data_IF_758258420632
#
_entry.id   IF_758258420632
#
_cell.length_a   1.000
_cell.length_b   1.000
_cell.length_c   1.000
_cell.angle_alpha   90.00
_cell.angle_beta   90.00
_cell.angle_gamma   90.00
#
_symmetry.space_group_name_H-M   'P 1'
#
loop_
_entity.id
_entity.type
_entity.pdbx_description
1 polymer ?
#
# COMPACT_ATOMS: atom_id res chain seq x y z
N UNK A 1 13.37 -3.05 30.89
CA UNK A 1 12.24 -2.91 31.78
C UNK A 1 12.62 -1.48 32.15
N UNK A 2 12.43 -0.56 31.70
CA UNK A 2 12.10 0.28 32.58
C UNK A 2 11.90 1.24 33.80
N UNK A 3 11.02 0.55 34.89
CA UNK A 3 10.47 0.75 35.59
C UNK A 3 11.60 1.77 36.71
N UNK A 4 12.50 0.93 36.98
CA UNK A 4 13.50 1.56 38.19
C UNK A 4 13.76 2.79 38.00
N UNK A 5 14.16 3.55 36.59
CA UNK A 5 14.66 4.67 36.13
C UNK A 5 13.33 5.28 36.30
N UNK A 6 12.15 5.38 36.06
CA UNK A 6 11.14 5.98 36.23
C UNK A 6 10.39 6.08 37.64
N UNK A 7 10.60 5.24 38.58
CA UNK A 7 10.85 5.40 40.02
C UNK A 7 11.16 6.41 40.33
N UNK A 8 12.95 5.93 39.65
CA UNK A 8 14.18 7.40 40.94
C UNK A 8 13.88 8.79 39.84
N UNK A 9 13.22 8.91 38.71
CA UNK A 9 12.71 10.09 37.98
C UNK A 9 11.62 10.94 38.96
N UNK A 10 10.98 10.27 38.77
CA UNK A 10 9.26 10.79 39.22
C UNK A 10 9.75 11.04 40.61
N UNK A 11 10.34 10.33 41.91
CA UNK A 11 11.01 10.27 42.95
C UNK A 11 11.56 11.65 43.24
N UNK A 12 12.73 11.91 42.13
CA UNK A 12 13.51 13.00 42.20
C UNK A 12 12.88 14.36 41.79
N UNK A 13 11.72 14.18 40.99
CA UNK A 13 11.02 15.43 40.75
C UNK A 13 10.20 15.77 41.94
N UNK A 14 9.43 14.68 42.69
CA UNK A 14 8.72 14.96 44.01
C UNK A 14 9.60 15.52 44.87
N UNK A 15 11.21 16.05 45.16
CA UNK A 15 12.29 16.08 45.88
C UNK A 15 12.08 15.37 47.30
N UNK A 16 11.34 13.68 46.77
CA UNK A 16 11.39 12.78 48.17
C UNK A 16 13.02 11.69 48.10
N UNK A 17 13.32 11.52 49.11
CA UNK A 17 13.88 10.86 49.63
C UNK A 17 14.09 9.46 49.48
N UNK A 18 14.61 8.15 48.99
CA UNK A 18 14.54 6.71 49.10
C UNK A 18 13.55 6.53 50.56
N UNK A 19 14.18 6.58 51.62
CA UNK A 19 13.39 7.02 52.81
C UNK A 19 12.15 7.02 53.03
N UNK A 20 11.67 8.27 52.66
CA UNK A 20 10.21 8.73 52.23
C UNK A 20 9.32 7.81 51.58
N UNK A 21 9.64 7.66 50.62
CA UNK A 21 9.03 6.83 49.88
C UNK A 21 8.73 5.51 50.27
N UNK A 22 9.59 4.78 50.89
CA UNK A 22 9.74 3.58 51.68
C UNK A 22 8.26 3.66 52.69
N UNK A 23 8.54 4.93 53.44
CA UNK A 23 7.26 5.24 54.37
C UNK A 23 5.94 5.31 53.64
N UNK A 24 5.93 6.21 52.46
CA UNK A 24 4.76 6.23 52.38
C UNK A 24 4.38 4.73 51.80
N UNK A 25 4.89 3.94 50.84
CA UNK A 25 5.00 2.72 50.54
C UNK A 25 4.57 1.74 51.40
N UNK A 26 4.87 1.88 53.06
CA UNK A 26 5.02 0.85 54.21
C UNK A 26 6.15 -0.31 53.92
N UNK A 27 6.94 0.16 53.06
CA UNK A 27 8.16 -0.95 52.37
C UNK A 27 9.91 -0.31 53.29
N UNK A 28 10.51 -1.34 52.88
CA UNK A 28 12.20 -0.94 53.45
C UNK A 28 12.90 -0.04 52.63
N UNK A 29 13.88 1.56 52.47
CA UNK A 29 14.26 1.66 51.79
C UNK A 29 15.19 0.99 51.11
N UNK A 30 15.86 0.03 51.82
CA UNK A 30 16.71 -1.12 50.76
C UNK A 30 15.68 -1.66 49.58
N UNK A 31 14.42 -2.01 49.90
CA UNK A 31 13.82 -2.29 48.79
C UNK A 31 13.72 -1.46 47.72
N UNK A 32 13.20 -0.06 47.98
CA UNK A 32 13.04 1.25 46.85
C UNK A 32 14.74 1.32 46.33
N UNK A 33 15.84 1.32 47.03
CA UNK A 33 17.25 1.48 46.12
C UNK A 33 17.52 0.20 45.50
N UNK A 34 16.42 -1.27 45.48
CA UNK A 34 17.07 -2.58 44.39
C UNK A 34 15.75 -2.19 43.29
N UNK A 35 14.26 -1.19 43.61
CA UNK A 35 14.06 -1.61 42.83
C UNK A 35 14.34 -0.04 41.39
N UNK A 36 14.90 0.93 42.35
CA UNK A 36 15.61 1.74 41.53
C UNK A 36 16.79 1.15 40.47
N UNK A 37 17.60 0.42 40.90
CA UNK A 37 18.95 0.42 40.16
C UNK A 37 18.01 -1.61 39.21
N UNK A 38 16.79 -1.88 39.71
CA UNK A 38 16.64 -2.84 38.23
C UNK A 38 16.46 -3.82 38.97
N UNK A 39 16.94 -4.32 40.25
CA UNK A 39 17.91 -5.77 40.63
C UNK A 39 16.76 -6.47 41.40
N UNK A 40 15.30 -5.92 41.51
CA UNK A 40 14.09 -6.45 42.15
C UNK A 40 13.33 -5.43 41.66
N UNK A 41 12.23 -6.14 41.42
CA UNK A 41 10.48 -5.15 41.26
C UNK A 41 9.56 -5.18 42.12
N UNK A 42 9.00 -3.91 42.27
CA UNK A 42 7.93 -4.23 43.45
C UNK A 42 6.59 -4.70 43.22
N UNK A 43 6.11 -5.33 44.13
CA UNK A 43 5.15 -6.40 43.81
C UNK A 43 4.16 -5.78 43.30
N UNK A 44 3.00 -6.30 42.43
CA UNK A 44 2.07 -6.16 41.27
C UNK A 44 0.95 -5.30 42.24
N UNK A 45 0.85 -5.30 43.97
CA UNK A 45 0.02 -4.95 45.16
C UNK A 45 0.69 -3.62 45.48
N UNK A 46 1.59 -3.36 45.29
CA UNK A 46 2.28 -2.25 45.54
C UNK A 46 2.54 -1.31 44.40
N UNK A 47 2.23 -1.09 42.89
CA UNK A 47 2.22 -0.87 41.68
C UNK A 47 1.64 0.29 42.45
N UNK A 48 -0.34 0.14 42.60
CA UNK A 48 -0.94 1.31 42.45
C UNK A 48 -0.75 2.45 43.67
N UNK A 49 -0.32 1.96 44.76
CA UNK A 49 0.19 2.96 45.86
C UNK A 49 1.24 3.55 45.49
N UNK A 50 2.66 2.93 44.67
CA UNK A 50 3.31 3.38 44.16
C UNK A 50 3.25 4.81 42.93
N UNK A 51 2.17 4.37 42.11
CA UNK A 51 1.56 5.43 41.39
C UNK A 51 1.01 6.30 41.54
N UNK A 52 0.52 6.04 42.73
CA UNK A 52 -0.07 7.38 43.29
C UNK A 52 0.25 8.40 43.99
N UNK A 53 1.73 8.41 44.71
CA UNK A 53 2.52 8.99 45.40
C UNK A 53 3.36 9.25 44.57
N UNK A 54 3.77 8.68 43.68
CA UNK A 54 4.69 9.39 42.25
C UNK A 54 4.07 10.60 41.44
N UNK A 55 2.97 10.48 42.06
CA UNK A 55 1.57 11.32 41.16
C UNK A 55 1.61 10.75 39.62
N UNK A 56 1.76 9.73 39.09
CA UNK A 56 1.51 9.33 37.71
C UNK A 56 0.39 7.77 37.61
N UNK A 57 0.61 7.66 36.44
CA UNK A 57 -0.62 6.79 36.13
C UNK A 57 0.54 5.19 36.14
N UNK A 58 -0.23 3.86 36.07
CA UNK A 58 0.21 2.65 36.05
C UNK A 58 1.03 2.52 34.38
N UNK A 59 0.63 3.17 33.25
CA UNK A 59 0.75 2.61 32.09
C UNK A 59 2.35 3.48 32.00
N UNK A 60 2.56 4.42 32.38
CA UNK A 60 3.75 5.36 32.56
C UNK A 60 4.99 5.13 33.60
N UNK A 61 4.23 4.34 34.77
CA UNK A 61 5.19 3.35 35.45
C UNK A 61 5.63 2.43 34.81
N UNK A 62 5.11 2.01 34.24
CA UNK A 62 5.25 0.43 33.87
C UNK A 62 6.23 0.37 32.16
N UNK A 63 6.10 1.83 31.60
CA UNK A 63 6.58 2.22 30.35
C UNK A 63 5.54 0.80 29.29
N UNK A 64 4.10 1.11 29.91
CA UNK A 64 3.55 0.29 29.18
C UNK A 64 3.11 1.32 27.78
N UNK A 65 3.36 0.85 26.63
CA UNK A 65 2.82 0.95 25.39
C UNK A 65 1.97 0.38 24.64
N UNK A 66 -0.06 0.58 24.47
CA UNK A 66 -0.74 -0.08 24.29
C UNK A 66 -0.28 -0.13 22.59
N UNK A 67 0.22 0.86 22.03
CA UNK A 67 0.61 1.01 20.37
C UNK A 67 1.45 1.67 20.58
N UNK A 68 2.07 1.58 19.11
CA UNK A 68 3.52 2.05 18.45
C UNK A 68 3.51 3.34 18.04
N UNK A 69 3.80 4.64 18.07
CA UNK A 69 3.65 5.96 17.21
C UNK A 69 3.72 5.95 15.94
N UNK A 70 3.41 6.82 15.40
CA UNK A 70 3.09 6.44 13.42
C UNK A 70 4.81 6.64 12.84
N UNK A 71 5.51 7.28 13.86
CA UNK A 71 7.20 7.68 13.49
C UNK A 71 8.05 6.41 14.20
N UNK A 72 7.81 5.31 14.98
CA UNK A 72 7.84 3.85 15.41
C UNK A 72 7.66 2.90 14.14
N UNK A 73 6.13 3.58 13.98
CA UNK A 73 5.89 2.37 12.68
C UNK A 73 6.85 2.88 11.15
N UNK A 74 7.05 3.99 10.95
CA UNK A 74 7.34 4.45 10.22
C UNK A 74 9.16 3.68 10.20
N UNK A 75 9.36 3.61 11.35
CA UNK A 75 10.92 3.22 11.43
C UNK A 75 11.02 1.89 11.21
N UNK A 76 9.92 1.39 11.83
CA UNK A 76 9.59 -0.75 11.20
C UNK A 76 9.80 -0.48 10.26
N UNK A 77 8.87 0.08 9.32
CA UNK A 77 9.03 -0.24 8.21
C UNK A 77 10.21 -0.60 6.96
N UNK A 78 10.96 0.94 7.75
CA UNK A 78 12.07 1.14 7.04
C UNK A 78 13.86 0.03 7.26
N UNK A 79 13.27 -0.52 8.50
CA UNK A 79 14.16 -1.91 8.88
C UNK A 79 13.38 -3.27 7.95
N UNK A 80 12.01 -3.00 7.57
CA UNK A 80 11.68 -4.38 6.83
C UNK A 80 12.60 -4.05 5.85
N UNK A 81 12.60 -2.88 5.26
CA UNK A 81 12.73 -2.91 4.01
C UNK A 81 14.65 -3.15 3.81
N UNK A 82 14.73 -2.87 5.03
CA UNK A 82 16.54 -3.21 4.44
C UNK A 82 16.13 -4.45 4.69
N UNK A 83 15.53 -5.47 5.93
CA UNK A 83 16.08 -6.92 5.79
C UNK A 83 15.82 -7.49 4.62
N UNK A 84 14.35 -7.09 3.72
CA UNK A 84 14.46 -7.87 2.58
C UNK A 84 15.48 -7.26 1.26
N UNK A 85 16.23 -6.20 1.19
CA UNK A 85 17.09 -6.03 0.21
C UNK A 85 18.64 -6.61 1.00
N UNK A 86 18.53 -6.62 2.22
CA UNK A 86 20.27 -6.96 2.52
C UNK A 86 20.17 -8.57 3.06
N UNK A 87 19.43 -9.25 3.33
CA UNK A 87 19.08 -10.88 4.48
C UNK A 87 18.15 -11.67 3.35
N UNK A 88 16.89 -11.49 3.67
CA UNK A 88 15.69 -12.16 2.91
C UNK A 88 14.38 -11.75 2.94
N UNK A 89 13.43 -11.89 2.28
CA UNK A 89 11.77 -11.76 2.75
C UNK A 89 11.54 -12.54 3.76
N UNK A 90 11.75 -13.66 4.18
CA UNK A 90 11.54 -14.57 5.14
C UNK A 90 11.88 -13.68 6.70
N UNK A 91 12.83 -13.48 6.02
CA UNK A 91 13.65 -13.09 7.67
C UNK A 91 12.86 -11.77 8.05
N UNK A 92 12.42 -10.61 6.96
CA UNK A 92 11.14 -9.93 7.57
C UNK A 92 10.46 -9.49 7.93
N UNK A 93 9.30 -11.25 6.96
CA UNK A 93 7.99 -11.44 7.58
C UNK A 93 8.19 -12.03 8.73
N UNK A 94 8.74 -12.92 9.17
CA UNK A 94 9.46 -13.25 10.96
C UNK A 94 9.27 -12.32 11.67
N UNK A 95 10.08 -11.60 11.56
CA UNK A 95 10.36 -10.17 12.08
C UNK A 95 8.80 -9.25 12.21
N UNK A 96 7.89 -8.85 11.11
CA UNK A 96 7.18 -8.31 11.33
C UNK A 96 6.51 -9.02 11.94
N UNK A 97 6.00 -10.47 11.89
CA UNK A 97 5.11 -11.15 13.00
C UNK A 97 5.61 -11.56 14.21
N UNK A 98 6.95 -11.17 15.03
CA UNK A 98 7.22 -10.94 16.07
C UNK A 98 6.70 -9.40 16.58
N UNK A 99 6.84 -8.47 15.98
CA UNK A 99 6.18 -7.01 16.02
C UNK A 99 5.11 -6.97 16.34
N UNK A 100 4.16 -7.79 15.26
CA UNK A 100 2.59 -7.72 15.63
C UNK A 100 2.33 -8.46 16.80
N UNK A 101 2.81 -9.55 17.45
CA UNK A 101 2.78 -10.48 18.34
C UNK A 101 2.74 -9.72 19.41
N UNK A 102 3.94 -8.77 19.50
CA UNK A 102 4.46 -7.61 21.17
C UNK A 102 2.87 -6.71 20.97
N UNK A 103 2.50 -6.33 19.78
CA UNK A 103 1.44 -5.59 19.42
C UNK A 103 0.27 -5.64 18.73
N UNK A 104 -0.51 -7.02 19.51
CA UNK A 104 -1.62 -7.61 18.86
C UNK A 104 -2.73 -6.51 18.11
N UNK A 105 -3.12 -5.41 19.44
CA UNK A 105 -4.26 -4.72 19.42
C UNK A 105 -3.85 -3.25 18.57
N UNK A 106 -2.43 -3.05 18.17
CA UNK A 106 -2.18 -1.87 17.37
C UNK A 106 -2.34 -1.95 16.23
N UNK A 107 -3.75 -2.06 15.62
CA UNK A 107 -4.64 -1.88 14.27
C UNK A 107 -3.92 -0.92 12.92
N UNK A 108 -3.18 -0.23 13.64
CA UNK A 108 -2.42 0.55 12.57
C UNK A 108 -0.65 0.02 12.26
N UNK A 109 -0.02 -0.60 12.74
CA UNK A 109 1.20 -1.38 13.14
C UNK A 109 1.04 -2.95 11.91
N UNK A 110 -0.01 -3.21 12.09
CA UNK A 110 -0.55 -4.43 11.30
C UNK A 110 -1.09 -4.33 9.81
N UNK A 111 -2.01 -3.13 10.07
CA UNK A 111 -2.71 -2.96 8.46
C UNK A 111 -1.14 -2.34 7.79
N UNK A 112 -0.26 -1.48 8.54
CA UNK A 112 0.86 -0.99 7.60
C UNK A 112 1.94 -2.19 7.01
N UNK A 113 2.09 -3.12 8.37
CA UNK A 113 3.07 -3.90 8.01
C UNK A 113 2.74 -5.06 7.39
N UNK A 114 1.58 -5.33 7.25
CA UNK A 114 1.13 -6.79 6.00
C UNK A 114 0.70 -6.24 4.99
N UNK A 115 0.16 -5.13 4.34
CA UNK A 115 0.14 -4.20 3.34
C UNK A 115 1.29 -4.07 2.62
N UNK A 116 2.64 -3.62 3.19
CA UNK A 116 3.50 -3.54 3.02
C UNK A 116 4.59 -4.75 2.94
N UNK A 117 4.66 -5.78 3.37
CA UNK A 117 4.81 -7.01 2.95
C UNK A 117 4.17 -7.97 1.75
N UNK A 118 2.99 -7.94 1.66
CA UNK A 118 2.33 -7.86 0.58
C UNK A 118 2.93 -7.60 -1.10
N UNK A 119 2.66 -6.11 -0.80
CA UNK A 119 3.36 -5.06 -1.70
C UNK A 119 4.93 -5.91 -2.49
N UNK A 120 5.77 -5.74 -1.12
CA UNK A 120 7.10 -6.09 -1.49
C UNK A 120 7.75 -7.40 -1.88
N UNK A 121 6.54 -8.83 -1.57
CA UNK A 121 6.79 -10.00 -2.51
C UNK A 121 6.73 -9.71 -3.92
N UNK A 122 6.18 -9.04 -4.28
CA UNK A 122 5.96 -8.53 -6.13
C UNK A 122 7.06 -7.64 -6.55
N UNK A 123 7.29 -6.76 -5.70
CA UNK A 123 8.78 -5.68 -6.17
C UNK A 123 9.89 -6.50 -6.04
N UNK A 124 10.37 -7.15 -5.11
CA UNK A 124 11.65 -8.11 -4.83
C UNK A 124 11.31 -9.28 -5.83
N UNK A 125 10.74 -9.43 -6.25
CA UNK A 125 10.86 -11.06 -7.20
C UNK A 125 10.47 -12.11 -6.11
N UNK A 126 9.99 -12.52 -5.19
CA UNK A 126 10.14 -13.48 -4.27
C UNK A 126 9.79 -14.23 -4.79
N UNK A 127 10.35 -15.51 -4.71
CA UNK A 127 10.56 -16.98 -5.24
C UNK A 127 8.71 -17.28 -4.24
N UNK A 128 8.41 -17.48 -5.44
CA UNK A 128 6.80 -18.73 -4.75
C UNK A 128 5.60 -17.48 -3.94
N UNK A 129 5.41 -16.39 -4.56
CA UNK A 129 4.62 -15.23 -3.52
C UNK A 129 3.57 -15.83 -2.93
N UNK A 130 2.68 -16.91 -4.10
CA UNK A 130 1.38 -17.66 -3.59
C UNK A 130 1.90 -18.08 -2.03
N UNK A 131 2.69 -18.21 -1.65
CA UNK A 131 2.90 -19.24 -0.18
C UNK A 131 3.00 -18.27 0.85
N UNK A 132 2.97 -16.81 0.61
CA UNK A 132 3.03 -15.99 1.41
C UNK A 132 1.93 -15.21 1.78
N UNK A 133 0.85 -15.51 0.63
CA UNK A 133 -0.75 -15.08 0.59
C UNK A 133 -1.47 -16.04 1.72
N UNK A 134 -1.21 -17.37 2.06
CA UNK A 134 -2.31 -18.36 2.63
C UNK A 134 -2.06 -17.40 4.15
N UNK A 135 -0.70 -16.99 4.42
CA UNK A 135 0.09 -16.42 5.66
C UNK A 135 -0.70 -14.88 5.78
N UNK A 136 -0.88 -14.20 4.77
CA UNK A 136 -1.25 -12.68 4.92
C UNK A 136 -2.85 -13.07 5.31
N UNK A 137 -3.77 -13.93 4.48
CA UNK A 137 -5.19 -13.06 4.24
C UNK A 137 -6.12 -13.68 6.06
N UNK A 138 -4.99 -14.24 6.94
CA UNK A 138 -6.00 -14.07 8.07
C UNK A 138 -6.12 -12.94 8.75
N UNK A 139 -4.87 -12.01 8.95
CA UNK A 139 -4.60 -10.54 8.82
C UNK A 139 -5.83 -9.83 8.16
N UNK A 140 -5.65 -9.73 7.08
CA UNK A 140 -7.09 -9.07 6.17
C UNK A 140 -8.34 -9.25 6.92
N UNK A 141 -8.39 -10.68 6.73
CA UNK A 141 -9.91 -10.76 7.71
C UNK A 141 -10.04 -10.59 8.55
N UNK A 142 -9.47 -10.14 9.69
CA UNK A 142 -9.33 -9.66 10.66
C UNK A 142 -9.57 -8.21 11.17
N UNK A 143 -8.91 -7.63 9.97
CA UNK A 143 -8.67 -6.19 9.56
C UNK A 143 -10.24 -5.86 9.15
N UNK A 144 -10.56 -6.70 8.34
CA UNK A 144 -11.95 -6.52 7.35
C UNK A 144 -13.01 -6.07 8.36
N UNK A 145 -12.89 -6.47 9.26
CA UNK A 145 -13.60 -6.52 10.98
C UNK A 145 -13.47 -4.82 11.30
N UNK A 146 -12.32 -4.19 11.19
CA UNK A 146 -12.02 -2.64 11.67
C UNK A 146 -13.04 -1.76 12.07
N UNK A 147 -12.70 -0.94 13.12
CA UNK A 147 -13.54 0.13 13.09
C UNK A 147 -12.99 1.37 12.37
N UNK A 148 -12.21 1.30 12.08
CA UNK A 148 -11.48 1.98 11.44
C UNK A 148 -11.12 2.06 9.73
N UNK A 149 -12.60 3.22 8.72
CA UNK A 149 -12.87 2.52 7.56
C UNK A 149 -11.96 2.48 6.49
N UNK A 150 -10.55 3.39 7.02
CA UNK A 150 -9.65 2.99 5.78
C UNK A 150 -9.04 1.32 5.84
N UNK A 151 -9.40 1.00 7.40
CA UNK A 151 -7.84 -0.24 7.47
C UNK A 151 -9.13 -0.83 6.78
N UNK A 152 -10.72 -1.26 7.72
CA UNK A 152 -11.61 -2.04 6.80
C UNK A 152 -11.85 -1.88 5.37
N UNK A 153 -11.79 -1.19 4.72
CA UNK A 153 -12.19 -1.11 3.27
C UNK A 153 -11.14 -1.65 2.44
N UNK A 154 -9.78 -1.47 2.82
CA UNK A 154 -8.70 -1.53 2.22
C UNK A 154 -8.37 -3.13 1.89
N UNK A 155 -8.98 -3.74 3.90
CA UNK A 155 -8.90 -5.27 4.29
C UNK A 155 -10.10 -5.92 3.37
N UNK A 156 -10.72 -5.15 3.06
CA UNK A 156 -12.04 -6.05 2.27
C UNK A 156 -11.52 -6.69 1.15
N UNK A 157 -10.72 -5.21 0.19
CA UNK A 157 -10.43 -5.40 -1.28
C UNK A 157 -9.67 -6.36 -1.36
N UNK A 158 -8.40 -6.32 -0.34
CA UNK A 158 -7.54 -7.82 -0.31
C UNK A 158 -8.15 -9.11 -0.16
N UNK A 159 -9.20 -9.48 0.75
CA UNK A 159 -10.30 -10.95 0.92
C UNK A 159 -10.95 -10.72 -0.35
N UNK A 160 -11.59 -9.80 -0.72
CA UNK A 160 -11.92 -10.02 -2.07
C UNK A 160 -11.50 -10.19 -3.46
N UNK A 161 -10.02 -9.70 -3.68
CA UNK A 161 -9.33 -10.04 -4.80
C UNK A 161 -8.54 -11.73 -4.03
N UNK A 162 -8.41 -12.10 -2.92
CA UNK A 162 -7.60 -13.49 -2.35
C UNK A 162 -8.95 -14.21 -3.16
N UNK A 163 -9.97 -14.07 -2.86
CA UNK A 163 -11.23 -15.12 -2.66
C UNK A 163 -11.77 -15.37 -4.16
N UNK A 164 -11.65 -14.25 -5.06
CA UNK A 164 -11.89 -14.41 -6.69
C UNK A 164 -10.76 -14.79 -7.13
N UNK A 165 -9.25 -14.95 -6.98
CA UNK A 165 -8.32 -15.88 -7.91
C UNK A 165 -8.04 -16.89 -7.44
N UNK A 166 -8.68 -17.57 -6.04
CA UNK A 166 -9.34 -18.62 -6.11
C UNK A 166 -10.31 -19.47 -6.69
N UNK A 167 -10.96 -18.59 -7.24
CA UNK A 167 -12.31 -18.79 -8.17
C UNK A 167 -13.64 -19.59 -7.22
N UNK A 168 -13.17 -18.88 -5.74
CA UNK A 168 -14.23 -18.65 -4.89
C UNK A 168 -15.44 -17.84 -4.60
N UNK A 169 -16.01 -17.23 -5.88
CA UNK A 169 -16.70 -16.58 -6.44
C UNK A 169 -18.05 -15.89 -5.46
N UNK A 170 -18.27 -17.04 -4.49
CA UNK A 170 -19.66 -16.88 -3.63
C UNK A 170 -18.86 -16.47 -2.18
N UNK A 171 -18.21 -16.54 -1.82
CA UNK A 171 -17.09 -16.01 -0.97
C UNK A 171 -17.10 -14.28 -1.11
N UNK A 172 -16.21 -13.85 -2.41
CA UNK A 172 -16.00 -13.08 -3.11
C UNK A 172 -17.35 -11.84 -2.84
N UNK A 173 -18.63 -12.44 -4.04
CA UNK A 173 -19.52 -11.69 -3.34
C UNK A 173 -20.40 -11.45 -1.95
N UNK A 174 -20.27 -12.74 -1.34
CA UNK A 174 -20.93 -11.96 0.18
C UNK A 174 -19.85 -10.99 0.55
N UNK A 175 -18.60 -10.96 1.00
CA UNK A 175 -17.52 -9.83 0.92
C UNK A 175 -17.88 -8.27 -0.15
N UNK A 176 -18.33 -8.63 -1.14
CA UNK A 176 -18.83 -6.81 -1.55
C UNK A 176 -19.92 -6.91 -1.37
N UNK A 177 -20.99 -7.39 -0.74
CA UNK A 177 -21.81 -6.90 -0.42
C UNK A 177 -22.18 -6.59 1.07
N UNK A 178 -20.92 -7.06 1.54
CA UNK A 178 -20.59 -5.94 2.86
C UNK A 178 -20.20 -4.48 2.65
N UNK A 179 -19.61 -4.44 1.77
CA UNK A 179 -19.27 -2.86 1.58
C UNK A 179 -20.21 -1.96 1.58
N UNK A 180 -20.07 -0.90 2.69
CA UNK A 180 -20.93 0.41 2.68
C UNK A 180 -21.37 1.15 1.39
N UNK A 181 -21.93 1.15 1.09
CA UNK A 181 -22.54 2.10 -0.19
C UNK A 181 -22.61 3.67 0.27
N UNK A 182 -21.19 4.36 0.34
CA UNK A 182 -20.96 6.18 0.81
C UNK A 182 -21.77 6.67 -0.55
N UNK A 183 -22.87 7.49 -0.35
CA UNK A 183 -23.23 8.74 -1.21
C UNK A 183 -22.85 9.74 -1.06
N UNK A 184 -21.72 10.19 -0.29
CA UNK A 184 -21.34 11.30 -0.37
C UNK A 184 -20.01 11.25 -0.76
N UNK A 185 -19.11 11.74 -1.47
CA UNK A 185 -17.61 12.00 -1.97
C UNK A 185 -17.35 13.60 -1.53
N UNK A 186 -16.66 13.38 -0.51
CA UNK A 186 -15.77 13.75 0.08
C UNK A 186 -14.98 14.95 -0.45
N UNK A 187 -13.92 14.35 -1.60
CA UNK A 187 -13.41 15.21 -2.32
C UNK A 187 -14.09 15.90 -3.64
N UNK A 188 -14.93 15.76 -3.80
CA UNK A 188 -16.32 16.40 -4.72
C UNK A 188 -16.67 17.68 -3.85
N UNK A 189 -17.23 17.50 -2.32
CA UNK A 189 -17.57 18.17 -2.07
C UNK A 189 -17.04 19.58 -1.35
N UNK A 190 -15.70 18.98 -0.99
CA UNK A 190 -14.52 19.80 -1.11
C UNK A 190 -14.37 20.68 -1.93
N UNK A 191 -13.84 20.06 -3.10
CA UNK A 191 -14.14 20.81 -4.41
C UNK A 191 -15.16 21.79 -4.69
N UNK A 192 -16.18 21.57 -4.35
CA UNK A 192 -17.44 22.66 -4.55
C UNK A 192 -17.51 23.50 -3.52
N UNK A 193 -17.01 23.13 -2.58
CA UNK A 193 -16.78 23.75 -0.95
C UNK A 193 -15.94 25.27 -1.54
N UNK A 194 -14.33 24.72 -1.90
CA UNK A 194 -14.00 25.24 -2.48
C UNK A 194 -13.76 26.49 -4.01
N UNK A 195 -14.53 25.84 -4.27
CA UNK A 195 -14.93 26.70 -5.97
C UNK A 195 -15.86 28.10 -5.35
N UNK A 196 -17.17 27.57 -4.52
CA UNK A 196 -17.93 28.79 -4.23
C UNK A 196 -16.75 29.80 -2.71
N UNK A 197 -15.69 29.27 -2.44
CA UNK A 197 -15.18 30.24 -1.41
C UNK A 197 -14.13 31.23 -2.48
N UNK A 198 -14.38 30.82 -3.67
CA UNK A 198 -12.95 31.57 -4.60
C UNK A 198 -11.66 30.99 -4.65
N UNK A 199 -11.50 30.16 -3.79
CA UNK A 199 -10.14 29.19 -3.21
C UNK A 199 -9.60 28.05 -4.62
N UNK A 200 -9.47 29.65 -5.40
CA UNK A 200 -9.40 28.59 -7.16
C UNK A 200 -8.37 27.71 -7.10
N UNK A 201 -7.14 27.73 -6.57
CA UNK A 201 -6.02 26.67 -6.91
C UNK A 201 -6.43 25.69 -6.18
N UNK A 202 -7.23 25.78 -4.72
CA UNK A 202 -7.23 24.30 -4.15
C UNK A 202 -8.66 23.59 -4.64
N UNK A 203 -9.18 24.37 -5.32
CA UNK A 203 -10.52 23.63 -5.92
C UNK A 203 -10.29 22.74 -7.37
N UNK A 204 -8.64 23.85 -8.29
CA UNK A 204 -8.47 23.43 -9.14
C UNK A 204 -7.56 22.04 -9.07
N UNK A 205 -7.05 21.67 -8.38
CA UNK A 205 -6.44 20.35 -7.89
C UNK A 205 -7.00 19.76 -7.86
N UNK A 206 -7.88 19.46 -6.93
CA UNK A 206 -9.37 18.62 -6.18
C UNK A 206 -10.00 18.07 -7.46
N UNK A 207 -10.28 19.15 -9.06
CA UNK A 207 -11.12 18.64 -10.29
C UNK A 207 -10.24 18.27 -11.06
N UNK A 208 -8.75 18.42 -11.31
CA UNK A 208 -7.85 17.80 -11.69
C UNK A 208 -7.50 16.40 -11.60
N UNK A 209 -7.32 16.11 -9.93
CA UNK A 209 -7.38 14.79 -9.66
C UNK A 209 -8.70 14.16 -9.83
N UNK A 210 -9.85 14.63 -9.87
CA UNK A 210 -10.85 13.97 -10.10
C UNK A 210 -11.34 13.47 -11.59
N UNK A 211 -10.94 14.55 -12.51
CA UNK A 211 -10.55 13.79 -14.03
C UNK A 211 -9.78 13.00 -13.90
N UNK A 212 -8.78 12.47 -13.53
CA UNK A 212 -7.93 11.78 -13.53
C UNK A 212 -8.32 10.47 -12.86
N UNK A 213 -8.76 10.39 -11.83
CA UNK A 213 -9.43 9.13 -11.20
C UNK A 213 -10.69 8.57 -12.65
N UNK A 214 -11.67 9.39 -12.47
CA UNK A 214 -12.70 9.22 -13.31
C UNK A 214 -12.24 8.87 -14.91
N UNK A 215 -11.31 9.21 -15.51
CA UNK A 215 -10.56 8.51 -16.66
C UNK A 215 -10.16 7.18 -16.40
N UNK A 216 -9.41 7.00 -15.12
CA UNK A 216 -8.82 5.63 -15.10
C UNK A 216 -9.94 4.46 -14.59
N UNK A 217 -11.23 5.10 -14.58
CA UNK A 217 -12.06 3.95 -13.79
C UNK A 217 -12.69 4.03 -15.26
N UNK A 218 -12.98 4.72 -16.22
CA UNK A 218 -13.32 4.52 -17.38
C UNK A 218 -12.79 3.57 -18.16
N UNK A 219 -11.46 3.80 -18.50
CA UNK A 219 -10.41 3.10 -18.65
C UNK A 219 -10.20 1.11 -18.61
N UNK A 220 -10.35 1.35 -17.11
CA UNK A 220 -10.67 -0.16 -16.36
C UNK A 220 -11.88 -0.49 -17.16
N UNK A 221 -13.19 -0.04 -17.01
CA UNK A 221 -13.94 -0.30 -17.52
C UNK A 221 -14.42 -1.05 -19.06
N UNK A 222 -13.45 0.00 -19.94
CA UNK A 222 -13.12 -0.26 -21.15
C UNK A 222 -13.14 -1.62 -21.49
N UNK A 223 -11.90 -1.47 -20.44
CA UNK A 223 -10.58 -2.74 -20.82
C UNK A 223 -11.19 -4.39 -20.47
N UNK A 224 -11.83 -4.45 -19.51
CA UNK A 224 -12.91 -5.31 -18.77
C UNK A 224 -14.37 -5.98 -20.15
N UNK A 225 -14.78 -4.39 -20.67
CA UNK A 225 -15.58 -5.51 -21.42
C UNK A 225 -15.39 -5.27 -22.62
N UNK A 226 -13.98 -5.01 -23.33
CA UNK A 226 -13.12 -5.25 -24.46
C UNK A 226 -12.89 -7.18 -24.09
N UNK A 227 -12.25 -7.36 -22.76
CA UNK A 227 -11.87 -8.61 -22.49
C UNK A 227 -13.08 -9.37 -22.69
N UNK A 228 -14.57 -9.10 -21.83
CA UNK A 228 -15.90 -10.06 -22.20
C UNK A 228 -16.16 -10.29 -23.67
N UNK A 229 -16.21 -8.88 -24.20
CA UNK A 229 -16.73 -9.29 -25.56
C UNK A 229 -15.82 -10.05 -26.59
N UNK A 230 -14.55 -10.42 -26.54
CA UNK A 230 -13.71 -11.10 -26.97
C UNK A 230 -13.82 -12.74 -26.41
N UNK A 231 -14.19 -12.80 -25.20
CA UNK A 231 -14.69 -13.65 -24.83
C UNK A 231 -15.74 -14.41 -25.42
N UNK A 232 -16.57 -13.80 -25.26
CA UNK A 232 -18.11 -14.12 -26.10
C UNK A 232 -18.00 -14.07 -27.60
N UNK A 233 -16.83 -14.12 -28.22
CA UNK A 233 -16.80 -14.08 -29.29
C UNK A 233 -17.34 -13.04 -30.49
N UNK A 234 -17.39 -12.14 -29.76
CA UNK A 234 -17.82 -10.56 -30.58
C UNK A 234 -16.65 -9.68 -30.42
N UNK A 235 -15.77 -10.10 -31.51
CA UNK A 235 -14.24 -9.21 -32.05
C UNK A 235 -14.76 -7.88 -32.07
N UNK A 236 -15.60 -7.72 -32.94
CA UNK A 236 -16.39 -6.49 -33.39
C UNK A 236 -16.48 -5.58 -32.06
N UNK A 237 -17.35 -5.63 -30.87
CA UNK A 237 -17.80 -4.60 -29.82
C UNK A 237 -15.99 -4.75 -29.11
N UNK A 238 -15.10 -5.87 -28.75
CA UNK A 238 -14.33 -5.82 -28.40
C UNK A 238 -13.14 -4.56 -29.14
N UNK A 239 -13.03 -4.57 -30.28
CA UNK A 239 -12.29 -3.36 -31.28
C UNK A 239 -12.92 -2.08 -31.06
N UNK A 240 -14.28 -2.06 -30.91
CA UNK A 240 -15.11 -0.63 -30.84
C UNK A 240 -14.62 -0.46 -29.08
N UNK A 241 -14.67 -1.11 -27.98
CA UNK A 241 -14.18 -0.89 -26.76
C UNK A 241 -12.41 -0.28 -26.64
N UNK A 242 -11.64 -0.82 -27.39
CA UNK A 242 -10.20 -0.53 -27.61
C UNK A 242 -10.28 0.60 -28.20
N UNK A 243 -11.11 0.80 -29.48
CA UNK A 243 -10.55 2.15 -29.97
C UNK A 243 -11.31 3.39 -29.39
N UNK A 244 -11.90 2.94 -28.79
CA UNK A 244 -12.73 4.07 -27.71
C UNK A 244 -12.00 4.60 -26.57
N UNK A 245 -10.87 3.53 -26.17
CA UNK A 245 -10.17 3.28 -24.92
C UNK A 245 -9.22 4.18 -25.83
N UNK A 246 -8.61 3.77 -26.76
CA UNK A 246 -7.88 4.81 -26.97
C UNK A 246 -8.34 6.31 -27.07
N UNK A 247 -9.57 6.69 -27.95
CA UNK A 247 -9.91 8.30 -27.91
C UNK A 247 -10.08 8.69 -27.18
N UNK A 248 -10.87 8.49 -26.06
CA UNK A 248 -10.65 9.03 -24.46
C UNK A 248 -9.28 9.08 -23.78
N UNK A 249 -8.03 8.00 -23.55
CA UNK A 249 -7.11 8.83 -23.58
C UNK A 249 -6.33 9.66 -23.78
N UNK A 250 -6.33 9.60 -25.64
CA UNK A 250 -6.10 10.72 -26.02
C UNK A 250 -6.20 12.28 -25.73
N UNK A 251 -7.84 12.47 -25.88
CA UNK A 251 -8.72 13.21 -25.75
C UNK A 251 -8.22 14.10 -24.34
N UNK A 252 -7.96 13.06 -22.95
CA UNK A 252 -8.04 13.61 -21.91
C UNK A 252 -6.42 13.99 -21.46
N UNK A 253 -5.58 13.74 -22.29
CA UNK A 253 -3.86 14.13 -22.78
C UNK A 253 -3.52 13.23 -21.47
N UNK A 254 -3.94 12.29 -20.94
CA UNK A 254 -3.16 11.24 -20.20
C UNK A 254 -1.80 10.81 -20.91
N UNK A 255 -0.72 10.33 -20.08
CA UNK A 255 0.56 9.63 -20.05
C UNK A 255 0.21 9.33 -21.98
N UNK A 256 1.56 9.66 -22.97
CA UNK A 256 1.27 8.63 -23.89
C UNK A 256 1.18 7.84 -24.62
N UNK A 257 1.86 6.73 -23.62
CA UNK A 257 1.72 5.54 -23.78
C UNK A 257 0.17 4.77 -23.32
N UNK A 258 -0.62 5.50 -22.51
CA UNK A 258 -1.62 4.99 -21.57
C UNK A 258 -2.80 4.72 -23.29
N UNK A 259 -2.82 5.36 -24.35
CA UNK A 259 -3.69 5.31 -25.42
C UNK A 259 -3.67 4.10 -25.99
N UNK A 260 -2.60 3.43 -26.28
CA UNK A 260 -2.17 2.01 -26.57
C UNK A 260 -2.06 0.83 -26.10
N UNK A 261 -2.54 1.04 -24.77
CA UNK A 261 -2.16 -0.05 -23.71
C UNK A 261 -3.53 -1.33 -24.61
N UNK A 262 -4.87 -0.76 -24.28
CA UNK A 262 -5.96 -1.97 -24.79
C UNK A 262 -5.78 -1.98 -26.32
N UNK A 263 -4.99 -1.37 -26.98
CA UNK A 263 -4.87 -2.35 -28.15
C UNK A 263 -4.13 -3.09 -28.40
N UNK A 264 -2.71 -3.11 -27.26
CA UNK A 264 -1.78 -4.14 -27.44
C UNK A 264 -2.43 -5.81 -26.29
N UNK A 265 -3.21 -5.05 -25.43
CA UNK A 265 -3.40 -5.99 -24.77
C UNK A 265 -4.89 -7.30 -25.67
N UNK A 266 -5.77 -6.41 -26.66
CA UNK A 266 -6.42 -7.11 -27.24
C UNK A 266 -5.97 -7.77 -28.36
N UNK A 267 -4.50 -7.02 -28.98
CA UNK A 267 -3.58 -8.14 -30.00
C UNK A 267 -3.23 -8.87 -29.17
N UNK A 268 -2.32 -9.18 -28.16
CA UNK A 268 -2.56 -10.38 -26.89
C UNK A 268 -2.90 -11.18 -27.00
N UNK A 269 -4.70 -11.01 -26.37
CA UNK A 269 -5.51 -11.82 -26.62
C UNK A 269 -5.74 -12.83 -27.43
N UNK A 270 -5.74 -12.08 -29.27
CA UNK A 270 -6.07 -12.58 -30.16
C UNK A 270 -4.58 -13.08 -30.45
N UNK A 271 -3.28 -13.16 -30.45
CA UNK A 271 -2.17 -13.59 -30.96
C UNK A 271 -1.88 -12.51 -32.06
N UNK A 272 -2.17 -11.86 -32.24
CA UNK A 272 -1.99 -10.67 -33.45
C UNK A 272 -0.88 -9.84 -33.25
N UNK A 273 0.60 -10.89 -33.84
CA UNK A 273 1.78 -10.47 -33.65
C UNK A 273 1.98 -8.99 -34.61
N UNK A 274 1.55 -8.82 -35.42
CA UNK A 274 1.35 -7.40 -36.12
C UNK A 274 0.81 -6.36 -35.64
N UNK A 275 -0.37 -6.61 -34.83
CA UNK A 275 -1.16 -5.59 -33.99
C UNK A 275 -0.55 -5.32 -32.94
N UNK A 276 0.13 -6.42 -32.11
CA UNK A 276 1.17 -6.22 -30.94
C UNK A 276 2.86 -5.42 -31.50
N UNK A 277 2.90 -5.46 -32.60
CA UNK A 277 4.50 -4.82 -32.44
C UNK A 277 4.21 -3.53 -32.91
N UNK A 278 2.83 -2.99 -33.64
CA UNK A 278 2.18 -1.66 -34.27
C UNK A 278 1.98 -1.24 -32.28
N UNK A 279 1.12 -1.53 -31.49
CA UNK A 279 1.37 -1.06 -29.96
C UNK A 279 2.54 -0.49 -29.62
N UNK A 280 3.07 -1.86 -29.54
CA UNK A 280 4.87 -1.75 -28.40
C UNK A 280 5.34 -0.81 -29.13
N UNK A 281 5.26 -0.42 -30.47
CA UNK A 281 6.41 0.93 -30.92
C UNK A 281 5.59 2.16 -30.65
N UNK A 282 4.33 2.46 -30.34
CA UNK A 282 4.23 3.45 -29.74
C UNK A 282 4.02 3.27 -27.94
N UNK A 283 4.15 2.16 -27.27
CA UNK A 283 4.34 2.52 -25.89
C UNK A 283 6.04 2.57 -25.31
N UNK A 284 6.68 1.45 -25.85
CA UNK A 284 8.16 1.75 -25.30
C UNK A 284 9.18 2.87 -25.33
N UNK A 285 8.89 3.12 -26.74
CA UNK A 285 9.88 4.89 -26.80
C UNK A 285 9.25 5.66 -25.82
N UNK A 286 8.21 6.27 -25.46
CA UNK A 286 7.25 7.33 -24.50
C UNK A 286 7.35 6.47 -23.29
N UNK A 287 7.45 5.25 -22.53
CA UNK A 287 8.00 4.84 -21.04
C UNK A 287 9.16 5.53 -20.77
N UNK A 288 10.14 6.03 -21.64
CA UNK A 288 11.64 6.59 -21.15
C UNK A 288 11.21 8.41 -21.24
N UNK A 289 10.17 9.06 -21.44
CA UNK A 289 10.29 10.00 -21.85
C UNK A 289 9.10 10.59 -20.30
N UNK A 290 9.68 11.57 -19.65
CA UNK A 290 9.01 11.97 -18.69
C UNK A 290 7.54 12.59 -19.13
N UNK A 291 6.49 12.43 -18.12
CA UNK A 291 4.59 13.02 -18.10
C UNK A 291 5.20 14.48 -17.53
N UNK A 292 4.70 15.19 -18.45
CA UNK A 292 4.49 16.42 -17.83
C UNK A 292 2.92 16.94 -18.03
N UNK A 293 2.49 16.80 -16.65
CA UNK A 293 0.95 16.65 -16.57
C UNK A 293 0.95 18.62 -16.93
N UNK A 294 1.64 19.70 -16.32
CA UNK A 294 1.32 20.66 -15.74
C UNK A 294 1.47 21.50 -17.48
N UNK A 295 1.59 20.86 -18.47
CA UNK A 295 1.52 21.59 -20.09
C UNK A 295 0.18 21.05 -20.24
N UNK A 296 -0.34 20.35 -19.64
CA UNK A 296 -1.86 20.67 -20.07
C UNK A 296 -3.25 21.25 -18.94
N UNK A 297 -3.77 21.98 -19.77
CA UNK A 297 -4.86 22.86 -18.62
C UNK A 297 -5.41 21.66 -17.96
N UNK A 298 -5.99 20.22 -18.13
CA UNK A 298 -6.62 19.39 -17.39
C UNK A 298 -5.80 19.46 -15.84
N UNK A 299 -4.51 19.41 -15.87
CA UNK A 299 -3.57 18.89 -14.77
C UNK A 299 -2.45 19.98 -14.68
N UNK A 300 -2.55 21.34 -14.67
CA UNK A 300 -1.71 22.62 -14.44
C UNK A 300 -1.13 22.40 -13.25
N UNK A 301 -2.34 22.02 -11.93
CA UNK A 301 -1.84 22.25 -10.33
C UNK A 301 -1.05 20.47 -9.72
N UNK A 302 -1.17 19.66 -10.90
CA UNK A 302 -1.14 18.35 -10.15
C UNK A 302 0.84 18.57 -10.61
N UNK A 303 1.27 17.86 -9.12
CA UNK A 303 2.33 17.42 -8.95
C UNK A 303 3.43 16.69 -9.54
N UNK A 304 4.59 16.76 -9.75
CA UNK A 304 5.42 15.95 -10.21
C UNK A 304 5.78 14.75 -9.84
N UNK A 305 4.74 14.06 -9.17
CA UNK A 305 4.79 12.46 -8.71
C UNK A 305 5.84 11.54 -9.38
N UNK A 306 6.18 10.37 -8.48
CA UNK A 306 7.14 9.64 -8.70
C UNK A 306 6.69 8.92 -10.05
N UNK A 307 6.36 9.55 -11.22
CA UNK A 307 5.59 9.11 -12.26
C UNK A 307 6.75 8.30 -13.56
N UNK A 308 8.60 8.96 -13.43
CA UNK A 308 9.31 8.47 -14.11
C UNK A 308 9.73 7.21 -13.17
N UNK A 309 9.40 6.96 -12.32
CA UNK A 309 10.03 5.52 -11.52
C UNK A 309 9.04 4.34 -12.02
N UNK A 310 7.55 5.05 -11.37
CA UNK A 310 6.75 4.13 -12.14
C UNK A 310 6.84 3.70 -13.74
N UNK A 311 7.32 4.65 -15.14
CA UNK A 311 7.73 4.12 -15.79
C UNK A 311 8.13 3.31 -16.49
N UNK A 312 9.57 3.67 -15.68
CA UNK A 312 10.71 3.18 -15.66
C UNK A 312 10.58 1.47 -15.04
N UNK A 313 9.90 0.73 -14.40
CA UNK A 313 9.53 -0.02 -13.90
C UNK A 313 8.29 -0.77 -14.46
N UNK A 314 7.43 -0.16 -15.30
CA UNK A 314 6.62 -0.43 -16.19
C UNK A 314 7.16 -0.75 -17.45
N UNK A 315 8.35 -0.39 -17.87
CA UNK A 315 9.42 -0.60 -18.95
C UNK A 315 9.76 -1.55 -18.92
N UNK A 316 10.66 -1.99 -17.64
CA UNK A 316 11.26 -3.06 -17.14
C UNK A 316 10.50 -4.38 -17.53
N UNK A 317 9.17 -4.15 -16.89
CA UNK A 317 8.06 -5.43 -16.87
C UNK A 317 7.65 -5.98 -17.95
N UNK A 318 7.29 -4.85 -19.08
CA UNK A 318 6.64 -5.16 -20.03
C UNK A 318 8.15 -5.92 -20.79
N UNK A 319 8.90 -5.52 -20.29
CA UNK A 319 10.43 -6.32 -21.60
C UNK A 319 10.53 -7.27 -20.93
N UNK A 320 10.90 -7.54 -19.07
CA UNK A 320 10.73 -8.75 -19.02
C UNK A 320 9.72 -10.08 -19.28
N UNK A 321 8.30 -9.48 -19.49
CA UNK A 321 7.66 -10.54 -20.11
C UNK A 321 7.06 -11.20 -21.18
N UNK A 322 7.76 -9.67 -22.30
CA UNK A 322 7.92 -10.67 -23.37
C UNK A 322 9.18 -11.24 -23.56
N UNK A 323 10.04 -11.00 -22.71
CA UNK A 323 11.25 -12.10 -23.18
C UNK A 323 11.28 -13.76 -22.23
N UNK A 324 10.14 -13.63 -21.04
CA UNK A 324 10.02 -14.83 -20.21
C UNK A 324 8.61 -14.94 -19.86
N UNK A 325 7.42 -14.03 -19.84
CA UNK A 325 6.36 -15.03 -20.05
C UNK A 325 5.36 -16.09 -20.92
N UNK A 326 4.80 -16.51 -20.74
CA UNK A 326 4.29 -17.76 -21.47
C UNK A 326 3.11 -17.42 -22.32
N UNK A 327 2.46 -15.98 -21.78
CA UNK A 327 1.69 -15.26 -22.13
C UNK A 327 1.48 -14.63 -23.66
N UNK A 328 3.48 -14.25 -24.08
CA UNK A 328 4.35 -13.74 -25.05
C UNK A 328 5.45 -15.01 -26.04
N UNK A 329 4.60 -16.25 -25.97
CA UNK A 329 5.10 -17.38 -26.44
C UNK A 329 5.40 -17.29 -28.17
N UNK A 330 4.39 -16.70 -28.42
CA UNK A 330 3.43 -16.63 -29.74
C UNK A 330 4.26 -15.42 -30.66
N UNK A 331 5.30 -14.42 -30.16
CA UNK A 331 5.41 -13.26 -30.14
C UNK A 331 6.80 -13.44 -30.22
N UNK A 332 7.45 -13.97 -29.54
CA UNK A 332 8.93 -14.57 -29.52
C UNK A 332 9.60 -14.90 -30.40
N UNK A 333 10.77 -15.31 -31.22
CA UNK A 333 11.73 -15.06 -32.22
C UNK A 333 10.60 -15.50 -33.36
N UNK A 334 9.87 -14.38 -33.38
CA UNK A 334 8.97 -13.95 -34.85
C UNK A 334 9.92 -12.50 -35.44
N UNK A 335 9.45 -12.72 -36.69
CA UNK A 335 10.25 -11.29 -37.33
C UNK A 335 9.41 -10.04 -36.65
N UNK A 336 8.55 -9.78 -36.10
CA UNK A 336 8.02 -8.62 -35.55
C UNK A 336 8.35 -8.20 -33.99
N UNK A 337 8.94 -9.61 -34.14
CA UNK A 337 9.63 -9.61 -32.19
C UNK A 337 11.14 -9.00 -32.38
N UNK A 338 11.97 -9.32 -33.95
CA UNK A 338 12.97 -8.52 -33.96
C UNK A 338 12.90 -7.29 -34.38
N UNK A 339 11.84 -6.94 -34.85
CA UNK A 339 11.86 -5.49 -35.57
C UNK A 339 11.77 -4.57 -33.94
N UNK A 340 11.32 -5.62 -33.08
CA UNK A 340 11.17 -4.62 -31.52
C UNK A 340 12.35 -4.45 -30.77
N UNK A 341 13.60 -5.32 -31.21
CA UNK A 341 14.63 -5.64 -30.57
C UNK A 341 15.24 -4.68 -30.52
N UNK A 342 15.90 -3.58 -31.59
CA UNK A 342 15.90 -2.08 -30.82
C UNK A 342 15.41 -1.46 -30.22
N UNK A 343 14.53 -1.24 -29.65
CA UNK A 343 13.92 -0.39 -28.69
C UNK A 343 13.92 -1.57 -27.35
N UNK A 344 14.39 -2.53 -27.35
CA UNK A 344 14.23 -3.02 -26.42
C UNK A 344 15.70 -3.08 -25.65
N UNK A 345 16.47 -2.89 -26.40
CA UNK A 345 18.45 -2.73 -25.91
C UNK A 345 18.08 -1.22 -25.48
N UNK A 346 18.63 -1.37 -24.14
CA UNK A 346 19.39 -0.08 -23.90
C UNK A 346 20.42 0.45 -24.86
N UNK A 347 20.73 1.96 -25.20
CA UNK A 347 21.86 2.06 -26.10
C UNK A 347 22.37 2.39 -24.30
N UNK A 348 23.71 1.47 -24.49
CA UNK A 348 24.75 1.82 -23.43
C UNK A 348 25.38 2.70 -23.17
#
# INVERSE_FOLDING_TARGET
MKLGEIIREKRKTLSLTQEQLADYLGVSAPAVHKWEKGTTYPDITTLPALARVLRTDLNTLLSFQEELSDEEIARFLEELDRMISQESYDAAFQRAMDQIHQYPTCEKLIYTAIFYLDGARFLHGVPNPDAYTDRLIPFYESMSHSQTPEIRDAALAMCIAYHRNRKDFTRAEELIHTIPSTCIDKEEQLATLYTQQEKWEDAQRLWEHRILQSATELQTALIHLMEIAEKEGRPQDAQFCADTYQQVSSLLHVTQWIPYTAKFQLASLRQDRAACLSALRHILPVLKEPWTPQTCPLYRHMGDGDLAALAQSLYDRITDDLEHSEEFAFFRGSPEYEQLRPLLREEG
#
